data_IF_629483260643
#
_entry.id   IF_629483260643
#
_cell.length_a   1.000
_cell.length_b   1.000
_cell.length_c   1.000
_cell.angle_alpha   90.00
_cell.angle_beta   90.00
_cell.angle_gamma   90.00
#
_symmetry.space_group_name_H-M   'P 1'
#
loop_
_entity.id
_entity.type
_entity.pdbx_description
1 polymer ?
#
# COMPACT_ATOMS: atom_id res chain seq x y z
N UNK A 1 -14.80 -34.76 10.03
CA UNK A 1 -13.79 -34.16 10.48
C UNK A 1 -14.32 -32.30 10.46
N UNK A 2 -13.84 -31.77 10.94
CA UNK A 2 -13.86 -30.60 10.98
C UNK A 2 -12.59 -29.60 9.48
N UNK A 3 -12.66 -29.23 8.63
CA UNK A 3 -11.49 -28.96 7.78
C UNK A 3 -11.39 -27.56 8.39
N UNK A 4 -10.44 -27.38 8.84
CA UNK A 4 -10.09 -25.47 8.73
C UNK A 4 -8.84 -25.42 7.86
N UNK A 5 -9.60 -23.96 7.53
CA UNK A 5 -8.54 -23.48 6.25
C UNK A 5 -7.15 -22.85 6.80
N UNK A 6 -6.43 -23.34 6.37
CA UNK A 6 -4.63 -23.06 7.45
C UNK A 6 -4.20 -21.46 6.87
N UNK A 7 -4.52 -20.85 7.63
CA UNK A 7 -3.71 -19.22 7.77
C UNK A 7 -2.19 -19.06 7.56
N UNK A 8 -2.02 -18.65 5.89
CA UNK A 8 -0.81 -18.29 5.60
C UNK A 8 0.23 -17.37 6.22
N UNK A 9 0.54 -17.17 7.41
CA UNK A 9 1.21 -16.76 8.21
C UNK A 9 2.59 -15.85 7.81
N UNK A 10 3.12 -14.80 7.62
CA UNK A 10 4.53 -14.43 7.20
C UNK A 10 5.41 -15.15 8.84
N UNK A 11 6.41 -15.77 8.31
CA UNK A 11 6.98 -15.96 9.32
C UNK A 11 7.85 -14.65 10.31
N UNK A 12 7.79 -13.95 9.32
CA UNK A 12 8.61 -12.65 10.23
C UNK A 12 7.86 -12.14 11.10
N UNK A 13 6.88 -12.31 11.55
CA UNK A 13 5.45 -11.79 12.59
C UNK A 13 5.56 -12.01 13.43
N UNK A 14 6.12 -11.00 14.17
CA UNK A 14 6.44 -11.52 15.92
C UNK A 14 5.58 -10.43 16.45
N UNK A 15 4.31 -11.09 17.68
CA UNK A 15 3.36 -10.56 18.57
C UNK A 15 3.97 -9.46 19.72
N UNK A 16 5.52 -9.88 20.04
CA UNK A 16 6.48 -9.10 20.80
C UNK A 16 6.98 -7.97 20.34
N UNK A 17 7.60 -8.03 18.67
CA UNK A 17 7.97 -7.06 18.29
C UNK A 17 6.54 -5.78 18.00
N UNK A 18 5.66 -6.43 17.46
CA UNK A 18 4.13 -5.48 17.04
C UNK A 18 3.85 -5.20 19.00
N UNK A 19 3.29 -5.59 19.84
CA UNK A 19 3.64 -5.18 21.36
C UNK A 19 4.70 -3.83 21.28
N UNK A 20 5.58 -4.20 21.34
CA UNK A 20 7.20 -3.19 21.40
C UNK A 20 6.53 -1.65 20.75
N UNK A 21 6.35 -2.14 19.19
CA UNK A 21 6.07 -1.09 18.19
C UNK A 21 4.76 0.09 18.61
N UNK A 22 3.43 -0.67 18.90
CA UNK A 22 2.15 -0.01 19.73
C UNK A 22 2.77 0.62 21.08
N UNK A 23 3.44 -0.22 21.99
CA UNK A 23 4.12 0.89 23.32
C UNK A 23 4.89 1.96 22.94
N UNK A 24 5.38 1.87 22.33
CA UNK A 24 6.39 3.15 21.59
C UNK A 24 5.26 4.00 20.68
N UNK A 25 4.75 3.87 20.07
CA UNK A 25 4.18 4.81 18.65
C UNK A 25 2.63 5.24 20.01
N UNK A 26 2.33 4.80 20.95
CA UNK A 26 0.83 4.92 21.75
C UNK A 26 1.32 6.33 22.65
N UNK A 27 2.85 6.79 22.31
CA UNK A 27 3.41 7.92 23.35
C UNK A 27 3.21 9.35 22.61
N UNK A 28 2.65 9.02 21.45
CA UNK A 28 2.75 10.51 20.22
C UNK A 28 0.98 10.61 20.11
N UNK A 29 0.64 12.13 20.30
CA UNK A 29 -1.27 11.84 19.77
C UNK A 29 -0.77 11.80 18.60
N UNK A 30 -2.33 11.15 18.08
CA UNK A 30 -2.42 10.65 16.91
C UNK A 30 -2.29 12.07 15.46
N UNK A 31 -2.82 13.07 16.13
CA UNK A 31 -2.45 14.24 15.13
C UNK A 31 -1.35 13.94 14.68
N UNK A 32 0.11 14.14 14.89
CA UNK A 32 1.57 14.00 15.13
C UNK A 32 2.33 12.74 14.46
N UNK A 33 0.74 11.97 13.63
CA UNK A 33 1.77 10.79 13.00
C UNK A 33 1.39 11.32 11.84
N UNK A 34 2.10 10.95 10.58
CA UNK A 34 2.47 11.26 9.31
C UNK A 34 2.82 9.59 8.91
N UNK A 35 1.32 8.62 8.27
CA UNK A 35 1.58 7.33 7.55
C UNK A 35 2.21 7.02 6.50
N UNK A 36 2.90 6.54 6.06
CA UNK A 36 3.22 6.55 4.43
C UNK A 36 3.39 4.89 4.60
N UNK A 37 2.96 4.53 2.78
CA UNK A 37 2.68 3.50 2.46
C UNK A 37 2.84 3.36 1.01
N UNK A 38 3.08 2.06 0.70
CA UNK A 38 3.01 1.96 -0.98
C UNK A 38 1.98 1.38 -1.46
N UNK A 39 1.50 1.54 -2.45
CA UNK A 39 0.62 1.13 -3.15
C UNK A 39 1.04 0.98 -4.93
N UNK A 40 0.84 -0.62 -5.09
CA UNK A 40 1.30 -1.00 -6.98
C UNK A 40 0.03 -1.02 -7.40
N UNK A 41 -0.13 -0.43 -8.39
CA UNK A 41 -1.36 -0.82 -9.49
C UNK A 41 -0.33 -1.60 -10.58
N UNK A 42 -1.15 -3.05 -10.85
CA UNK A 42 -0.04 -3.88 -12.14
C UNK A 42 -1.63 -3.52 -13.15
N UNK A 43 -1.54 -2.92 -14.11
CA UNK A 43 -2.28 -2.84 -15.19
C UNK A 43 -2.41 -3.63 -16.26
N UNK A 44 -2.15 -4.89 -15.79
CA UNK A 44 -2.50 -6.22 -16.23
C UNK A 44 -4.75 -5.97 -17.05
N UNK A 45 -4.67 -6.03 -18.35
CA UNK A 45 -6.29 -6.63 -18.61
C UNK A 45 -7.17 -7.38 -17.49
N UNK A 46 -7.98 -6.90 -16.88
CA UNK A 46 -8.58 -7.61 -15.61
C UNK A 46 -9.73 -8.78 -16.55
N UNK A 47 -9.04 -9.28 -17.22
CA UNK A 47 -9.83 -11.00 -17.63
C UNK A 47 -10.64 -11.55 -15.96
N UNK A 48 -11.94 -11.61 -16.52
CA UNK A 48 -12.75 -12.59 -15.06
C UNK A 48 -12.28 -13.48 -15.24
N UNK A 49 -11.75 -13.85 -13.38
CA UNK A 49 -11.34 -15.12 -13.33
C UNK A 49 -12.51 -16.14 -13.37
N UNK A 50 -13.96 -15.63 -13.41
CA UNK A 50 -14.95 -17.16 -13.36
C UNK A 50 -15.73 -17.02 -14.35
N UNK A 51 -16.11 -17.31 -15.72
CA UNK A 51 -17.18 -17.31 -16.48
C UNK A 51 -18.06 -18.45 -15.88
N UNK A 52 -19.32 -18.54 -17.41
CA UNK A 52 -20.31 -19.77 -16.72
C UNK A 52 -20.01 -20.57 -18.03
N UNK A 53 -20.26 -22.01 -18.02
CA UNK A 53 -20.92 -22.46 -18.69
C UNK A 53 -21.62 -24.14 -18.85
N UNK A 54 -22.16 -24.48 -19.26
CA UNK A 54 -23.05 -25.99 -19.35
C UNK A 54 -22.50 -27.23 -18.52
N UNK A 55 -22.90 -27.85 -17.82
CA UNK A 55 -22.10 -28.88 -17.17
C UNK A 55 -20.90 -29.92 -18.18
N UNK A 56 -20.06 -30.11 -17.64
CA UNK A 56 -18.88 -30.86 -18.04
C UNK A 56 -18.55 -29.86 -19.88
N UNK A 57 -18.35 -28.85 -20.00
CA UNK A 57 -17.68 -28.38 -20.66
C UNK A 57 -16.90 -27.34 -19.92
N UNK A 58 -15.81 -26.24 -20.99
CA UNK A 58 -14.74 -25.28 -20.88
C UNK A 58 -15.48 -23.97 -20.83
N UNK A 59 -15.23 -23.35 -19.84
CA UNK A 59 -15.40 -21.64 -20.21
C UNK A 59 -13.56 -21.24 -20.74
N UNK A 60 -14.05 -20.63 -22.37
CA UNK A 60 -12.74 -20.17 -22.84
C UNK A 60 -13.19 -18.34 -23.11
N UNK A 61 -12.17 -17.87 -22.59
CA UNK A 61 -12.80 -16.19 -22.85
C UNK A 61 -11.07 -16.01 -23.61
N UNK A 62 -10.86 -15.37 -25.03
CA UNK A 62 -9.64 -14.75 -25.54
C UNK A 62 -9.56 -13.00 -24.90
N UNK A 63 -8.98 -12.89 -23.87
CA UNK A 63 -8.42 -11.74 -23.23
C UNK A 63 -7.33 -11.51 -23.83
N UNK A 64 -7.37 -9.61 -24.48
CA UNK A 64 -5.83 -8.89 -25.06
C UNK A 64 -4.73 -9.34 -23.40
N UNK A 65 -3.48 -10.70 -24.14
CA UNK A 65 -2.50 -10.63 -22.83
C UNK A 65 -1.17 -9.42 -22.53
N UNK A 66 -2.11 -8.39 -22.78
CA UNK A 66 -1.05 -7.12 -23.09
C UNK A 66 -0.85 -6.90 -21.47
N UNK A 67 0.93 -6.86 -21.42
CA UNK A 67 1.82 -6.70 -20.50
C UNK A 67 1.68 -5.75 -20.36
N UNK A 68 0.81 -4.58 -19.62
CA UNK A 68 1.07 -2.97 -19.40
C UNK A 68 1.88 -2.36 -18.20
N UNK A 69 2.01 -1.55 -18.22
CA UNK A 69 2.58 -0.95 -16.83
C UNK A 69 2.17 -1.23 -15.34
N UNK A 70 3.36 -1.34 -14.69
CA UNK A 70 3.35 -1.44 -13.43
C UNK A 70 3.72 0.11 -13.02
N UNK A 71 2.34 0.63 -12.04
CA UNK A 71 2.84 1.32 -11.05
C UNK A 71 2.64 1.43 -9.96
N UNK A 72 3.29 2.15 -9.62
CA UNK A 72 3.47 2.10 -8.27
C UNK A 72 3.47 3.75 -7.50
N UNK A 73 2.68 3.66 -6.41
CA UNK A 73 2.79 4.81 -5.79
C UNK A 73 2.90 5.13 -4.20
N UNK A 74 3.31 6.14 -3.74
CA UNK A 74 3.77 6.03 -2.28
C UNK A 74 3.12 7.19 -2.03
N UNK A 75 2.50 6.98 -0.53
CA UNK A 75 1.54 8.17 -0.45
C UNK A 75 1.65 8.50 1.35
N UNK A 76 1.95 9.55 1.55
CA UNK A 76 1.79 10.16 3.30
C UNK A 76 0.27 10.83 3.25
N UNK A 77 0.17 10.23 4.34
CA UNK A 77 -1.46 10.69 4.60
C UNK A 77 -1.00 10.95 6.83
N UNK A 78 -2.03 12.04 6.70
CA UNK A 78 -2.15 12.81 7.94
C UNK A 78 -3.68 12.73 8.55
N UNK A 79 -3.48 12.86 9.77
CA UNK A 79 -4.69 12.04 10.70
C UNK A 79 -5.99 13.49 10.04
N UNK A 80 -6.01 14.53 9.81
CA UNK A 80 -6.48 15.60 9.91
C UNK A 80 -6.73 16.14 8.01
N UNK A 81 -5.89 16.30 7.56
CA UNK A 81 -5.40 16.62 6.43
C UNK A 81 -5.66 15.36 5.05
N UNK A 82 -5.78 14.00 5.71
CA UNK A 82 -5.95 13.02 4.64
C UNK A 82 -4.06 12.91 3.83
N UNK A 83 -4.36 12.70 2.43
CA UNK A 83 -3.45 12.74 1.93
C UNK A 83 -2.84 13.85 2.03
N UNK A 84 -1.44 14.47 2.10
CA UNK A 84 -0.31 15.31 2.37
C UNK A 84 0.69 15.20 1.09
N UNK A 85 1.07 14.37 0.81
CA UNK A 85 2.19 14.10 -0.05
C UNK A 85 2.08 12.93 -0.84
N UNK A 86 1.95 12.65 -2.26
CA UNK A 86 2.18 11.33 -2.78
C UNK A 86 3.22 11.68 -4.40
N UNK A 87 3.97 10.54 -4.52
CA UNK A 87 4.53 10.07 -5.98
C UNK A 87 4.39 8.83 -6.35
N UNK A 88 4.35 9.13 -7.95
CA UNK A 88 3.58 8.02 -8.67
C UNK A 88 4.82 7.62 -9.68
N UNK A 89 5.54 6.65 -9.70
CA UNK A 89 6.57 6.34 -10.62
C UNK A 89 5.90 5.18 -11.67
N UNK A 90 6.54 5.14 -12.60
CA UNK A 90 6.50 3.33 -13.46
C UNK A 90 7.56 2.41 -13.04
N UNK A 91 7.17 1.17 -12.87
CA UNK A 91 7.91 0.02 -12.16
C UNK A 91 7.80 0.04 -10.85
N UNK A 92 8.84 -0.42 -10.00
CA UNK A 92 9.34 -0.18 -9.05
C UNK A 92 9.98 0.74 -8.46
N UNK A 93 9.36 0.63 -6.78
CA UNK A 93 9.70 1.69 -6.02
C UNK A 93 11.38 1.38 -5.59
N UNK A 94 12.46 2.31 -5.41
CA UNK A 94 13.61 1.85 -4.84
C UNK A 94 14.33 2.92 -3.74
N UNK A 95 15.29 2.78 -3.07
CA UNK A 95 15.71 3.30 -2.05
C UNK A 95 15.78 5.15 -2.55
N UNK A 96 16.13 5.24 -3.74
CA UNK A 96 16.70 7.12 -4.28
C UNK A 96 15.12 7.39 -4.40
N UNK A 97 14.30 7.05 -5.11
CA UNK A 97 13.09 7.33 -5.36
C UNK A 97 12.20 7.64 -3.67
N UNK A 98 12.31 6.96 -2.64
CA UNK A 98 12.14 7.14 -1.71
C UNK A 98 12.04 8.62 -0.98
N UNK A 99 13.86 8.62 -0.86
CA UNK A 99 14.66 9.58 -0.49
C UNK A 99 14.02 11.04 -0.91
N UNK A 100 13.83 11.09 -1.90
CA UNK A 100 13.18 11.99 -3.21
C UNK A 100 11.93 12.20 -2.20
N UNK A 101 11.31 11.12 -2.43
CA UNK A 101 9.68 12.01 -2.23
C UNK A 101 9.76 12.39 -0.42
N UNK A 102 10.59 11.96 0.45
CA UNK A 102 11.26 12.08 1.89
C UNK A 102 11.63 13.55 1.56
N UNK A 103 12.57 13.67 0.78
CA UNK A 103 12.74 15.40 0.58
C UNK A 103 12.00 16.05 -0.12
N UNK A 104 11.53 16.18 -0.74
CA UNK A 104 11.47 17.02 -2.09
C UNK A 104 9.87 17.32 -1.87
N UNK A 105 8.91 15.86 -1.53
CA UNK A 105 7.29 16.41 -1.45
C UNK A 105 6.68 16.45 0.00
N UNK A 106 7.60 15.49 1.24
CA UNK A 106 7.40 15.10 2.35
C UNK A 106 7.75 16.15 3.20
N UNK A 107 8.77 16.29 3.30
CA UNK A 107 9.73 17.31 4.24
C UNK A 107 9.33 18.74 4.06
N UNK A 108 9.75 19.28 2.76
CA UNK A 108 9.81 20.67 2.47
C UNK A 108 8.23 21.00 2.44
N UNK A 109 6.83 19.87 2.06
CA UNK A 109 5.63 20.39 2.78
C UNK A 109 5.47 21.18 3.84
N UNK A 110 6.25 20.18 4.91
CA UNK A 110 6.30 20.85 6.30
C UNK A 110 7.20 21.92 6.84
N UNK A 111 7.86 22.18 5.70
CA UNK A 111 8.66 23.55 6.33
C UNK A 111 7.93 24.55 5.58
N UNK A 112 7.12 24.74 5.33
CA UNK A 112 5.96 25.74 4.64
C UNK A 112 4.41 26.23 5.71
N UNK A 113 4.62 25.05 6.41
CA UNK A 113 2.91 25.03 7.30
C UNK A 113 2.91 25.20 8.51
N UNK A 114 2.75 26.37 9.13
CA UNK A 114 2.84 26.17 10.61
C UNK A 114 1.99 25.26 10.83
N UNK A 115 2.70 24.70 11.79
CA UNK A 115 2.21 23.72 13.09
C UNK A 115 0.64 24.24 13.64
N UNK A 116 -0.43 22.98 13.70
CA UNK A 116 -1.53 23.38 14.23
C UNK A 116 -0.77 24.03 15.92
N UNK A 117 -0.82 25.37 16.64
CA UNK A 117 -0.60 25.82 17.44
C UNK A 117 -1.99 24.38 18.51
N UNK A 118 -0.94 24.34 19.70
CA UNK A 118 -2.12 23.18 20.93
C UNK A 118 -3.56 24.13 21.28
#
# INVERSE_FOLDING_TARGET
LNVKHVQKMARKRSPQKRAAFIRRISQYPANYLVLVDEVSKDDRTYARLWGRAPRGQRVEVQSPFVRKRRLSMLAAMALDQGIIASMVVEGSFNHDLFVKFLCEDLVCSYLFTPLPRC
#
